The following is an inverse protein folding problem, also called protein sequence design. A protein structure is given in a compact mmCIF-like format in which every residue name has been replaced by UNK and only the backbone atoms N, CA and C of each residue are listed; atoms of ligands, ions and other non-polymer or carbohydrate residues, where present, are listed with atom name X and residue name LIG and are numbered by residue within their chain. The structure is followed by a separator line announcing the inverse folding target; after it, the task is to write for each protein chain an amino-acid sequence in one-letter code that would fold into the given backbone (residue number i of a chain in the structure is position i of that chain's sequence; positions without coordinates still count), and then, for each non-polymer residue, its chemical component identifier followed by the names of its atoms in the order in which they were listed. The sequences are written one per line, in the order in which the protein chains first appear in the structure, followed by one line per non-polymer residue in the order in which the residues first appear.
data_IF_285160955934
#
_entry.id   IF_285160955934
#
_cell.length_a   1.000
_cell.length_b   1.000
_cell.length_c   1.000
_cell.angle_alpha   90.00
_cell.angle_beta   90.00
_cell.angle_gamma   90.00
#
_symmetry.space_group_name_H-M   'P 1'
#
loop_
_entity.id
_entity.type
_entity.pdbx_description
1 polymer ?
#
# COMPACT_ATOMS: atom_id res chain seq x y z
N UNK A 1 5.82 7.41 -10.97
CA UNK A 1 5.87 7.97 -10.02
C UNK A 1 5.29 7.49 -8.92
N UNK A 2 5.48 7.20 -7.36
CA UNK A 2 4.84 6.81 -6.42
C UNK A 2 4.08 8.32 -5.80
N UNK A 3 3.09 8.18 -5.77
CA UNK A 3 2.25 9.72 -4.65
C UNK A 3 1.21 9.48 -3.76
N UNK A 4 0.75 10.51 -3.29
CA UNK A 4 -0.55 10.36 -2.46
C UNK A 4 -1.77 9.67 -2.59
N UNK A 5 -1.87 10.09 -4.10
CA UNK A 5 -3.21 9.25 -4.97
C UNK A 5 -2.76 7.39 -4.69
N UNK A 6 -1.53 7.34 -5.36
CA UNK A 6 -1.39 5.86 -5.26
C UNK A 6 -1.74 5.28 -3.29
N UNK A 7 -0.90 6.13 -2.75
CA UNK A 7 -1.05 5.36 -1.24
C UNK A 7 -2.88 5.41 -1.11
N UNK A 8 -3.70 6.21 -1.16
CA UNK A 8 -4.90 6.06 -1.00
C UNK A 8 -5.57 5.41 -1.69
N UNK A 9 -5.52 5.09 -3.21
CA UNK A 9 -5.68 4.10 -3.91
C UNK A 9 -5.77 2.73 -2.97
N UNK A 10 -4.47 2.74 -2.74
CA UNK A 10 -4.10 1.15 -1.96
C UNK A 10 -5.11 0.94 -0.47
N UNK A 11 -5.10 1.85 0.26
CA UNK A 11 -5.84 1.89 1.65
C UNK A 11 -7.79 2.03 1.03
N UNK A 12 -7.92 2.86 0.10
CA UNK A 12 -9.29 1.96 -0.65
C UNK A 12 -9.28 1.11 -0.69
N UNK A 13 -8.52 -0.02 -1.46
CA UNK A 13 -8.40 -1.31 -1.73
C UNK A 13 -8.42 -2.16 -0.36
N UNK A 14 -7.70 -1.63 0.51
CA UNK A 14 -7.39 -2.39 1.73
C UNK A 14 -8.79 -2.60 2.48
N UNK A 15 -9.51 -1.13 2.53
CA UNK A 15 -10.60 -1.33 3.15
C UNK A 15 -11.82 -2.11 2.43
N UNK A 16 -11.86 -2.54 1.22
CA UNK A 16 -12.99 -2.84 0.31
C UNK A 16 -12.73 -4.30 1.01
N UNK A 17 -11.32 -4.85 0.71
CA UNK A 17 -10.91 -6.27 1.56
C UNK A 17 -11.50 -6.58 2.76
N UNK A 18 -10.70 -5.87 4.05
CA UNK A 18 -10.70 -5.67 4.88
C UNK A 18 -11.54 -4.55 5.87
N UNK A 19 -13.22 -4.68 5.96
CA UNK A 19 -13.60 -3.29 6.08
C UNK A 19 -13.34 -2.73 7.41
N UNK A 20 -12.98 -3.56 8.71
CA UNK A 20 -12.70 -3.44 9.92
C UNK A 20 -11.29 -2.16 9.82
N UNK A 21 -10.75 -1.93 9.13
CA UNK A 21 -9.46 -1.04 9.02
C UNK A 21 -10.04 -0.01 8.31
N UNK A 22 -11.10 0.48 8.25
CA UNK A 22 -11.53 2.16 7.68
C UNK A 22 -11.56 2.91 9.12
N UNK A 23 -11.78 2.57 10.73
CA UNK A 23 -11.06 2.83 11.19
C UNK A 23 -9.58 3.73 11.81
N UNK A 24 -8.87 2.92 10.80
CA UNK A 24 -7.62 3.14 10.47
C UNK A 24 -6.76 3.68 8.94
N UNK A 25 -7.81 3.54 8.77
CA UNK A 25 -7.03 3.38 7.36
C UNK A 25 -8.14 4.51 6.23
N UNK A 26 -9.43 5.22 6.72
CA UNK A 26 -10.08 6.51 5.79
C UNK A 26 -9.34 7.20 5.97
N UNK A 27 -9.69 8.16 4.82
CA UNK A 27 -9.06 9.42 4.62
C UNK A 27 -9.38 10.32 6.08
N UNK A 28 -10.63 10.38 6.74
CA UNK A 28 -10.90 11.01 8.09
C UNK A 28 -9.98 10.26 9.17
N UNK A 29 -9.49 8.63 9.47
CA UNK A 29 -8.93 8.06 10.44
C UNK A 29 -7.43 8.76 10.75
N UNK A 30 -7.43 8.79 12.21
CA UNK A 30 -6.81 9.64 12.89
C UNK A 30 -5.08 9.29 12.62
N UNK A 31 -5.02 8.17 12.21
CA UNK A 31 -3.58 7.56 11.82
C UNK A 31 -3.74 8.70 10.21
N UNK A 32 -4.53 8.40 8.91
CA UNK A 32 -3.73 9.03 7.97
C UNK A 32 -3.88 10.74 7.74
N UNK A 33 -4.57 11.20 8.58
CA UNK A 33 -4.64 12.51 9.03
C UNK A 33 -2.97 13.60 9.08
N UNK A 34 -2.46 12.23 8.99
CA UNK A 34 -0.42 12.67 9.88
C UNK A 34 -0.15 12.82 8.35
N UNK A 35 0.45 14.35 7.80
CA UNK A 35 0.81 14.13 6.49
C UNK A 35 2.25 13.13 6.61
N UNK A 36 2.69 12.87 7.50
CA UNK A 36 3.82 11.95 7.80
C UNK A 36 4.09 10.73 7.97
N UNK A 37 2.76 10.22 7.92
CA UNK A 37 2.80 9.18 8.27
C UNK A 37 2.48 8.77 6.43
N UNK A 38 1.33 9.30 5.87
CA UNK A 38 1.47 8.87 4.23
C UNK A 38 2.34 9.65 3.08
N UNK A 39 3.38 9.62 3.49
CA UNK A 39 4.72 10.34 3.25
C UNK A 39 5.75 9.46 3.76
N UNK A 40 5.80 9.12 4.66
CA UNK A 40 6.40 7.68 5.02
C UNK A 40 6.20 6.46 3.87
N UNK A 41 4.85 6.06 3.79
CA UNK A 41 4.07 5.32 2.98
C UNK A 41 4.89 5.20 1.52
N UNK A 42 4.50 6.81 0.55
CA UNK A 42 4.95 7.19 -0.10
C UNK A 42 6.40 6.38 -0.39
N UNK A 43 7.45 6.98 0.59
CA UNK A 43 8.82 7.05 0.60
C UNK A 43 8.96 5.13 0.22
N UNK A 44 8.50 4.33 1.18
CA UNK A 44 8.63 3.04 1.14
C UNK A 44 8.35 2.74 0.19
N UNK A 45 7.33 3.26 -0.45
CA UNK A 45 6.54 2.42 -2.09
C UNK A 45 7.46 2.74 -3.35
N UNK A 46 8.38 3.75 -2.90
CA UNK A 46 9.31 4.39 -4.25
C UNK A 46 10.58 3.92 -3.86
N UNK A 47 10.90 2.96 -2.70
CA UNK A 47 12.09 2.66 -2.67
C UNK A 47 13.11 3.27 -1.92
N UNK A 48 12.17 4.62 -1.53
CA UNK A 48 13.31 5.52 -0.77
C UNK A 48 13.21 5.44 1.30
N UNK A 49 13.33 4.07 1.24
CA UNK A 49 13.37 4.05 3.15
C UNK A 49 14.49 4.53 3.68
N UNK A 50 15.51 4.71 2.97
CA UNK A 50 17.02 5.41 3.81
C UNK A 50 16.70 6.89 3.85
N UNK A 51 15.18 7.60 3.30
CA UNK A 51 15.29 8.96 3.74
C UNK A 51 14.17 9.11 4.84
N UNK A 52 13.31 7.74 5.58
CA UNK A 52 12.73 7.55 6.60
C UNK A 52 13.53 8.04 7.85
N UNK A 53 12.99 8.50 8.79
CA UNK A 53 13.53 8.75 10.28
C UNK A 53 13.88 7.31 10.82
N UNK A 54 15.14 7.37 11.63
CA UNK A 54 15.28 6.09 12.31
C UNK A 54 14.69 5.19 13.07
N UNK A 55 13.58 6.08 13.58
CA UNK A 55 12.59 5.27 14.38
C UNK A 55 11.61 4.83 13.22
N UNK A 56 11.03 5.72 12.20
CA UNK A 56 10.40 4.84 11.10
C UNK A 56 10.66 4.24 10.22
N UNK A 57 12.24 3.91 9.74
CA UNK A 57 12.79 2.99 9.34
C UNK A 57 12.84 2.27 10.25
N UNK A 58 13.36 2.01 11.39
CA UNK A 58 13.11 1.13 13.03
C UNK A 58 11.37 0.28 12.42
N UNK A 59 10.55 0.92 12.64
CA UNK A 59 9.09 0.24 12.29
C UNK A 59 8.86 -0.45 11.21
N UNK A 60 9.29 0.06 10.17
CA UNK A 60 9.44 -0.72 8.67
C UNK A 60 10.43 -2.28 8.53
N UNK A 61 11.58 -2.28 9.35
CA UNK A 61 11.75 -3.51 9.08
C UNK A 61 11.72 -4.33 10.19
N UNK A 62 10.79 -4.47 11.16
CA UNK A 62 9.51 -5.16 11.19
C UNK A 62 8.55 -5.75 10.35
N UNK A 63 8.54 -5.16 9.60
CA UNK A 63 7.66 -5.18 8.39
C UNK A 63 7.73 -6.22 7.15
N UNK A 64 9.41 -6.23 7.06
CA UNK A 64 9.73 -6.86 6.21
C UNK A 64 10.91 -8.07 6.49
N UNK A 65 10.46 -8.53 7.77
CA UNK A 65 11.01 -9.47 8.29
C UNK A 65 9.57 -10.37 8.49
N UNK A 66 9.49 -11.41 6.85
CA UNK A 66 8.80 -12.50 6.49
C UNK A 66 9.25 -13.01 7.43
N UNK A 67 8.12 -13.98 7.79
CA UNK A 67 8.75 -15.38 9.02
C UNK A 67 9.14 -16.19 7.85
N UNK A 68 11.05 -16.31 8.60
CA UNK A 68 11.69 -17.55 7.98
C UNK A 68 11.09 -18.50 8.29
N UNK A 69 9.55 -18.85 9.14
CA UNK A 69 9.44 -19.90 10.22
C UNK A 69 7.87 -19.93 10.04
N UNK A 70 7.64 -20.12 8.95
CA UNK A 70 5.94 -20.72 8.81
C UNK A 70 6.08 -21.13 6.82
N UNK A 71 6.83 -22.58 6.96
CA UNK A 71 6.93 -23.24 5.78
C UNK A 71 5.36 -23.31 5.87
N UNK A 72 4.22 -22.93 6.08
CA UNK A 72 2.90 -23.73 5.57
C UNK A 72 2.25 -23.38 3.67
N UNK A 73 2.48 -24.35 3.00
CA UNK A 73 2.53 -24.47 2.15
C UNK A 73 1.24 -23.20 1.47
N UNK A 74 1.87 -22.23 0.84
CA UNK A 74 0.64 -21.20 0.35
C UNK A 74 1.65 -21.36 -1.01
N UNK A 75 0.75 -22.21 -2.02
CA UNK A 75 1.45 -22.62 -3.29
C UNK A 75 1.59 -21.14 -4.10
N UNK A 76 3.27 -21.02 -4.00
CA UNK A 76 3.38 -20.49 -4.97
C UNK A 76 3.49 -21.30 -6.89
N UNK A 77 2.17 -21.08 -7.08
CA UNK A 77 1.78 -21.62 -8.45
C UNK A 77 2.59 -20.51 -9.25
N UNK A 78 3.93 -21.15 -9.89
CA UNK A 78 4.51 -20.65 -11.02
C UNK A 78 4.07 -19.87 -12.00
N UNK A 79 4.49 -18.79 -12.26
CA UNK A 79 4.27 -17.99 -14.10
C UNK A 79 3.10 -17.96 -14.83
N UNK A 80 2.03 -17.33 -13.81
CA UNK A 80 1.27 -16.50 -14.84
C UNK A 80 0.83 -14.78 -14.46
N UNK A 81 0.56 -14.21 -15.24
CA UNK A 81 0.53 -12.64 -14.90
C UNK A 81 -0.43 -12.05 -13.48
N UNK A 82 -0.60 -12.66 -12.48
CA UNK A 82 -1.30 -12.51 -11.20
C UNK A 82 -0.46 -11.24 -10.84
N UNK A 83 -1.04 -10.06 -10.95
CA UNK A 83 -1.08 -8.71 -10.26
C UNK A 83 -0.48 -9.29 -8.73
N UNK A 84 -0.01 -8.55 -8.28
CA UNK A 84 0.51 -8.44 -6.26
C UNK A 84 -1.05 -7.49 -6.08
N UNK A 85 -1.60 -7.90 -4.66
CA UNK A 85 -2.54 -7.16 -4.19
C UNK A 85 -2.52 -5.68 -4.44
N UNK A 86 -1.17 -5.31 -4.17
CA UNK A 86 -0.94 -3.81 -4.61
C UNK A 86 -1.27 -3.20 -6.11
N UNK A 87 -0.88 -3.62 -6.46
CA UNK A 87 -0.30 -4.13 -8.34
C UNK A 87 -2.14 -3.76 -8.42
N UNK A 88 -2.89 -4.29 -8.25
CA UNK A 88 -4.32 -4.59 -8.42
C UNK A 88 -5.19 -3.25 -7.99
N UNK A 89 -4.44 -2.80 -7.22
CA UNK A 89 -5.06 -1.50 -6.26
C UNK A 89 -4.66 -0.55 -7.23
N UNK A 90 -3.82 -0.13 -7.39
CA UNK A 90 -3.07 0.91 -8.22
C UNK A 90 -3.09 0.81 -9.87
N UNK A 91 -3.64 -0.29 -10.51
CA UNK A 91 -4.29 -0.65 -11.74
C UNK A 91 -5.50 -0.22 -11.92
N UNK A 92 -6.60 -0.27 -11.03
CA UNK A 92 -8.00 0.12 -11.01
C UNK A 92 -8.11 1.83 -10.92
N UNK A 93 -7.11 2.44 -10.24
CA UNK A 93 -7.48 3.77 -10.07
C UNK A 93 -7.13 4.26 -12.06
N UNK A 94 -6.01 3.74 -12.54
CA UNK A 94 -5.35 4.37 -13.96
C UNK A 94 -6.58 4.28 -14.80
N UNK A 95 -7.96 3.32 -14.81
CA UNK A 95 -8.80 2.61 -15.60
C UNK A 95 -9.57 3.82 -14.98
N UNK A 96 -9.71 4.37 -13.73
CA UNK A 96 -11.05 5.52 -13.77
C UNK A 96 -10.63 6.65 -14.04
N UNK A 97 -9.33 7.12 -13.91
CA UNK A 97 -8.60 8.36 -14.51
C UNK A 97 -9.27 8.59 -16.12
N UNK A 98 -8.81 7.50 -16.81
CA UNK A 98 -8.85 7.20 -18.30
C UNK A 98 -10.47 7.46 -18.95
N UNK A 99 -11.50 7.82 -17.60
CA UNK A 99 -12.94 7.68 -18.16
C UNK A 99 -13.24 9.60 -17.99
N UNK A 100 -12.26 10.10 -17.39
CA UNK A 100 -13.07 11.38 -17.44
C UNK A 100 -12.89 12.91 -18.27
N UNK A 101 -11.48 12.52 -19.19
CA UNK A 101 -11.61 12.91 -20.25
C UNK A 101 -12.39 12.90 -21.89
N UNK A 102 -13.47 12.58 -21.27
CA UNK A 102 -14.37 12.26 -22.73
C UNK A 102 -15.57 12.69 -22.01
N UNK A 103 -15.87 13.89 -22.03
CA UNK A 103 -17.01 14.87 -21.94
C UNK A 103 -17.01 16.90 -22.28
#
# INVERSE_FOLDING_TARGET
MVSLLDVRALFGHVIKHYPSTDLYLSPTASLVKFPDFENGIVKLMAGKENTLTRGKRAGVVKLQQTTDTVATNSQEEGGDGHQSFAEVALSQDKVTSSREDLK
#
